data_IF_206519414544
#
_entry.id   IF_206519414544
#
_cell.length_a   1.000
_cell.length_b   1.000
_cell.length_c   1.000
_cell.angle_alpha   90.00
_cell.angle_beta   90.00
_cell.angle_gamma   90.00
#
_symmetry.space_group_name_H-M   'P 1'
#
loop_
_entity.id
_entity.type
_entity.pdbx_description
1 polymer ?
#
# COMPACT_ATOMS: atom_id res chain seq x y z
N UNK A 1 9.35 0.07 18.60
CA UNK A 1 10.55 -0.59 17.41
C UNK A 1 11.02 -0.08 16.21
N UNK A 2 12.26 0.48 16.01
CA UNK A 2 12.72 1.39 15.47
C UNK A 2 12.80 0.35 13.89
N UNK A 3 11.45 1.00 12.95
CA UNK A 3 11.60 0.80 11.96
C UNK A 3 12.52 1.62 11.22
N UNK A 4 13.48 0.91 10.46
CA UNK A 4 15.01 1.60 9.75
C UNK A 4 14.19 2.50 8.54
N UNK A 5 14.52 3.61 8.63
CA UNK A 5 14.22 4.53 7.18
C UNK A 5 14.35 3.88 5.48
N UNK A 6 15.42 2.80 5.78
CA UNK A 6 15.98 2.20 4.57
C UNK A 6 15.08 0.76 4.43
N UNK A 7 13.99 0.81 5.57
CA UNK A 7 13.28 -0.19 5.49
C UNK A 7 11.54 0.17 4.40
N UNK A 8 11.12 1.69 5.22
CA UNK A 8 10.45 2.45 4.44
C UNK A 8 10.60 2.35 2.61
N UNK A 9 11.96 2.89 3.13
CA UNK A 9 12.32 3.27 1.04
C UNK A 9 12.49 1.80 0.44
N UNK A 10 12.29 1.05 0.56
CA UNK A 10 12.97 -0.41 0.35
C UNK A 10 11.25 -0.84 -0.46
N UNK A 11 10.45 -0.09 0.61
CA UNK A 11 8.76 -1.00 0.25
C UNK A 11 8.47 0.18 -0.50
N UNK A 12 8.43 1.49 -0.52
CA UNK A 12 7.90 2.34 -1.66
C UNK A 12 8.69 1.61 -2.96
N UNK A 13 9.84 1.37 -2.99
CA UNK A 13 10.55 1.28 -4.54
C UNK A 13 10.22 -0.37 -5.07
N UNK A 14 9.66 -1.14 -3.81
CA UNK A 14 9.05 -2.22 -4.11
C UNK A 14 8.24 -1.92 -4.89
N UNK A 15 6.81 -1.17 -4.11
CA UNK A 15 5.59 -0.55 -4.89
C UNK A 15 5.93 -0.30 -5.98
N UNK A 16 6.78 0.99 -6.61
CA UNK A 16 7.10 1.32 -7.68
C UNK A 16 7.29 0.58 -8.40
N UNK A 17 8.42 -0.28 -8.32
CA UNK A 17 9.04 -1.51 -9.54
C UNK A 17 7.60 -2.68 -9.91
N UNK A 18 7.05 -3.34 -8.97
CA UNK A 18 6.26 -4.24 -8.99
C UNK A 18 5.07 -3.55 -10.28
N UNK A 19 4.32 -1.81 -9.72
CA UNK A 19 3.44 -1.27 -10.56
C UNK A 19 4.21 -1.16 -12.00
N UNK A 20 5.27 -0.73 -12.34
CA UNK A 20 5.79 -1.10 -13.80
C UNK A 20 5.57 -2.19 -14.20
N UNK A 21 6.13 -3.07 -13.42
CA UNK A 21 5.82 -4.67 -14.71
C UNK A 21 4.42 -4.85 -14.53
N UNK A 22 3.48 -4.40 -13.85
CA UNK A 22 2.17 -4.70 -14.50
C UNK A 22 1.70 -3.85 -15.50
N UNK A 23 2.26 -2.56 -15.70
CA UNK A 23 2.03 -1.53 -16.65
C UNK A 23 2.50 -2.21 -18.19
N UNK A 24 4.08 -2.50 -17.91
CA UNK A 24 4.52 -2.93 -18.72
C UNK A 24 3.58 -4.71 -19.54
N UNK A 25 3.19 -5.48 -18.52
CA UNK A 25 2.28 -6.70 -18.91
C UNK A 25 1.03 -6.08 -19.88
N UNK A 26 0.49 -5.13 -19.19
CA UNK A 26 -0.92 -4.63 -19.83
C UNK A 26 -0.40 -3.62 -20.84
N UNK A 27 0.39 -2.97 -21.05
CA UNK A 27 1.09 -2.60 -22.73
C UNK A 27 1.24 -3.54 -23.48
N UNK A 28 1.68 -4.25 -23.21
CA UNK A 28 2.27 -6.11 -23.82
C UNK A 28 0.66 -6.29 -24.70
N UNK A 29 -0.16 -6.75 -23.46
CA UNK A 29 -1.61 -7.38 -23.61
C UNK A 29 -2.39 -6.35 -24.70
N UNK A 30 -2.45 -4.95 -24.27
CA UNK A 30 -3.06 -4.25 -25.15
C UNK A 30 -2.48 -4.11 -26.97
N UNK A 31 -1.33 -3.76 -26.74
CA UNK A 31 -0.42 -3.80 -28.58
C UNK A 31 -0.76 -5.00 -28.73
N UNK A 32 -0.76 -6.13 -28.11
CA UNK A 32 -0.60 -7.84 -28.84
C UNK A 32 0.55 -8.01 -28.95
N UNK A 33 2.29 -7.62 -28.54
CA UNK A 33 3.40 -7.56 -28.98
C UNK A 33 3.59 -9.08 -28.07
N UNK A 34 3.97 -9.82 -29.09
CA UNK A 34 4.64 -11.11 -28.77
C UNK A 34 6.02 -11.16 -29.20
N UNK A 35 7.06 -11.60 -28.01
CA UNK A 35 8.43 -11.69 -28.72
C UNK A 35 8.59 -13.64 -28.18
N UNK A 36 8.19 -14.07 -29.18
CA UNK A 36 8.88 -15.34 -29.18
C UNK A 36 7.91 -15.86 -27.68
N UNK A 37 8.55 -16.64 -26.85
CA UNK A 37 7.38 -17.06 -25.49
C UNK A 37 6.86 -16.23 -24.52
N UNK A 38 7.58 -14.67 -24.88
CA UNK A 38 6.93 -13.71 -23.65
C UNK A 38 5.86 -13.25 -24.46
N UNK A 39 4.49 -13.78 -24.19
CA UNK A 39 3.07 -12.73 -24.90
C UNK A 39 2.74 -11.65 -23.45
N UNK A 40 2.05 -11.09 -24.07
CA UNK A 40 1.34 -9.90 -23.36
C UNK A 40 0.26 -10.63 -21.78
N UNK A 41 -0.26 -11.82 -22.03
CA UNK A 41 -0.80 -12.38 -21.41
C UNK A 41 0.34 -12.93 -20.40
N UNK A 42 1.06 -13.84 -20.49
CA UNK A 42 2.09 -13.67 -19.96
C UNK A 42 2.83 -13.06 -18.81
N UNK A 43 3.11 -11.38 -19.29
CA UNK A 43 3.89 -10.89 -19.13
C UNK A 43 2.29 -9.83 -17.49
N UNK A 44 1.60 -9.71 -17.87
CA UNK A 44 0.53 -9.24 -17.48
C UNK A 44 -0.02 -10.80 -16.23
N UNK A 45 0.32 -11.71 -16.02
CA UNK A 45 -0.13 -12.35 -15.29
C UNK A 45 1.40 -12.31 -14.25
N UNK A 46 2.26 -11.94 -14.81
CA UNK A 46 3.66 -12.06 -13.92
C UNK A 46 3.25 -10.42 -12.77
N UNK A 47 3.06 -10.01 -13.92
CA UNK A 47 3.11 -8.03 -12.93
C UNK A 47 2.13 -8.57 -11.66
N UNK A 48 0.78 -9.12 -11.65
CA UNK A 48 -0.81 -9.27 -11.05
C UNK A 48 -0.33 -9.79 -10.27
N UNK A 49 0.24 -10.98 -10.18
CA UNK A 49 1.05 -12.12 -8.89
C UNK A 49 1.55 -11.14 -8.36
N UNK A 50 2.80 -10.39 -9.28
CA UNK A 50 4.12 -9.63 -8.43
C UNK A 50 3.39 -8.93 -7.57
N UNK A 51 2.45 -7.94 -7.71
CA UNK A 51 1.44 -6.93 -7.15
C UNK A 51 0.80 -7.71 -5.81
N UNK A 52 0.23 -8.75 -6.12
CA UNK A 52 -0.98 -9.38 -5.33
C UNK A 52 0.01 -10.06 -4.10
N UNK A 53 1.42 -10.23 -4.38
CA UNK A 53 2.27 -10.39 -3.41
C UNK A 53 2.68 -8.95 -2.59
N UNK A 54 2.98 -8.21 -3.26
CA UNK A 54 3.14 -6.80 -2.26
C UNK A 54 2.32 -6.42 -1.66
N UNK A 55 1.23 -6.62 -1.80
CA UNK A 55 -0.28 -6.16 -1.60
C UNK A 55 -0.48 -6.74 -0.26
N UNK A 56 -0.37 -8.16 -0.49
CA UNK A 56 -0.52 -9.03 0.69
C UNK A 56 0.72 -8.80 2.24
N UNK A 57 2.05 -8.46 1.75
CA UNK A 57 3.01 -8.00 2.36
C UNK A 57 2.55 -6.72 3.25
N UNK A 58 1.68 -6.22 2.19
CA UNK A 58 1.59 -4.36 2.43
C UNK A 58 0.83 -4.27 3.95
N UNK A 59 -0.35 -5.09 4.21
CA UNK A 59 -0.91 -5.33 5.29
C UNK A 59 -0.26 -5.75 6.82
N UNK A 60 0.90 -6.28 6.47
CA UNK A 60 1.49 -6.07 7.65
C UNK A 60 2.49 -5.02 8.04
N UNK A 61 2.17 -4.02 7.42
CA UNK A 61 3.20 -2.99 7.44
C UNK A 61 2.30 -2.38 8.46
N UNK A 62 3.26 -1.69 10.03
CA UNK A 62 2.73 -0.72 10.72
C UNK A 62 2.25 0.75 10.23
N UNK A 63 1.18 1.05 10.46
CA UNK A 63 0.61 2.35 9.21
C UNK A 63 1.56 3.44 9.85
N UNK A 64 2.08 4.47 9.26
CA UNK A 64 3.02 4.90 9.17
C UNK A 64 2.25 6.51 10.26
N UNK A 65 3.00 6.91 11.35
CA UNK A 65 2.22 7.95 11.89
C UNK A 65 2.43 9.58 11.11
N UNK A 66 1.07 9.41 11.14
CA UNK A 66 1.10 11.23 10.39
C UNK A 66 1.96 12.21 11.04
N UNK A 67 2.89 12.75 9.97
CA UNK A 67 3.40 14.37 10.40
C UNK A 67 2.81 14.78 11.62
N UNK A 68 3.21 15.47 12.38
CA UNK A 68 2.55 16.46 13.77
C UNK A 68 2.53 17.82 13.07
N UNK A 69 1.41 18.07 11.81
CA UNK A 69 1.96 19.28 11.63
C UNK A 69 1.54 20.49 12.50
N UNK A 70 0.86 20.19 13.93
CA UNK A 70 0.59 20.93 15.01
C UNK A 70 1.84 21.67 14.86
N UNK A 71 3.42 21.22 14.96
CA UNK A 71 4.81 22.00 15.24
C UNK A 71 4.76 23.08 14.35
N UNK A 72 4.47 22.89 13.30
CA UNK A 72 3.90 24.45 12.24
C UNK A 72 3.28 25.05 11.98
N UNK A 73 2.12 24.82 12.36
CA UNK A 73 1.24 25.36 12.07
C UNK A 73 0.14 24.94 13.53
N UNK A 74 0.25 25.47 14.46
CA UNK A 74 -0.71 25.42 15.53
C UNK A 74 -2.34 25.34 15.12
N UNK A 75 -2.45 25.78 15.02
CA UNK A 75 -4.18 25.92 14.23
C UNK A 75 -4.61 24.43 14.23
N UNK A 76 -3.75 24.11 13.44
CA UNK A 76 -4.08 22.07 12.93
C UNK A 76 -4.55 21.55 14.90
N UNK A 77 -3.78 21.76 15.38
CA UNK A 77 -3.25 20.96 17.27
C UNK A 77 -5.22 20.29 17.43
N UNK A 78 -5.68 21.18 17.22
CA UNK A 78 -7.15 20.51 17.66
C UNK A 78 -7.97 19.37 16.54
N UNK A 79 -7.19 19.09 15.23
CA UNK A 79 -7.73 18.38 14.73
C UNK A 79 -7.37 16.89 14.85
N UNK A 80 -5.59 16.68 14.90
CA UNK A 80 -5.15 15.66 14.84
C UNK A 80 -5.79 14.96 16.19
N UNK A 81 -6.26 15.21 17.16
CA UNK A 81 -6.88 14.20 18.54
C UNK A 81 -8.09 14.04 18.06
N UNK A 82 -9.04 14.04 17.14
CA UNK A 82 -10.23 14.08 16.71
C UNK A 82 -10.57 12.93 15.73
N UNK A 83 -8.91 13.40 14.87
CA UNK A 83 -9.25 12.01 13.74
C UNK A 83 -8.65 10.97 14.51
N UNK A 84 -7.61 10.99 14.80
CA UNK A 84 -7.14 9.78 15.97
C UNK A 84 -8.20 8.88 16.97
N UNK A 85 -9.04 9.83 17.82
CA UNK A 85 -10.15 9.26 18.56
C UNK A 85 -11.66 8.43 17.44
N UNK A 86 -11.27 9.35 16.62
CA UNK A 86 -12.40 8.81 15.57
C UNK A 86 -12.03 7.64 14.67
N UNK A 87 -10.71 7.17 14.58
CA UNK A 87 -10.11 5.87 13.80
C UNK A 87 -10.12 5.18 14.84
N UNK A 88 -9.17 4.62 16.04
CA UNK A 88 -9.67 4.18 17.60
C UNK A 88 -11.27 3.93 17.65
N UNK A 89 -11.70 4.86 17.81
CA UNK A 89 -13.31 4.38 18.05
C UNK A 89 -13.82 3.45 16.75
N UNK A 90 -13.64 3.65 15.45
CA UNK A 90 -13.84 2.76 14.27
C UNK A 90 -13.74 1.44 14.20
N UNK A 91 -12.04 1.44 14.85
CA UNK A 91 -11.43 0.03 14.46
C UNK A 91 -11.86 -0.74 15.74
N UNK A 92 -12.25 0.31 17.15
CA UNK A 92 -12.58 -0.85 18.46
C UNK A 92 -14.09 -0.95 17.96
N UNK A 93 -15.05 -0.73 16.94
CA UNK A 93 -16.53 -0.73 16.81
C UNK A 93 -16.24 -1.99 15.90
N UNK A 94 -15.26 -2.09 15.69
CA UNK A 94 -15.17 -3.05 14.26
C UNK A 94 -14.65 -4.41 15.20
N UNK A 95 -14.03 -4.19 15.65
CA UNK A 95 -13.47 -5.52 16.85
C UNK A 95 -14.77 -6.14 17.64
N UNK A 96 -15.32 -5.36 18.33
CA UNK A 96 -17.11 -5.93 18.44
C UNK A 96 -17.49 -6.16 18.48
N UNK A 97 -17.97 -6.29 16.93
CA UNK A 97 -18.90 -6.46 15.62
C UNK A 97 -18.30 -8.22 15.33
N UNK A 98 -17.36 -8.11 15.29
CA UNK A 98 -16.48 -9.50 14.98
C UNK A 98 -16.50 -10.27 16.09
N UNK A 99 -17.06 -10.00 17.45
CA UNK A 99 -16.63 -10.32 18.72
C UNK A 99 -18.10 -11.42 18.77
N UNK A 100 -19.24 -10.59 18.38
CA UNK A 100 -20.29 -10.65 18.68
C UNK A 100 -21.38 -11.85 17.50
N UNK A 101 -20.29 -12.25 16.77
CA UNK A 101 -21.30 -12.80 15.42
C UNK A 101 -20.81 -14.61 15.71
#
# INVERSE_FOLDING_TARGET
MAQSKSTKKLFNMAYGLGASVVIIGALFKILHWEFGPLTGGLLLAVGLITEALIFAISAFEPVDDEYDWSLVYPELAGGQQSVSRKQEAKDAKEAEGLLSK
#
